data_IF_512808876439
#
_entry.id   IF_512808876439
#
_cell.length_a   1.000
_cell.length_b   1.000
_cell.length_c   1.000
_cell.angle_alpha   90.00
_cell.angle_beta   90.00
_cell.angle_gamma   90.00
#
_symmetry.space_group_name_H-M   'P 1'
#
loop_
_entity.id
_entity.type
_entity.pdbx_description
1 polymer ?
#
# COMPACT_ATOMS: atom_id res chain seq x y z
N UNK A 1 1.12 2.65 -27.12
CA UNK A 1 0.29 3.95 -26.81
C UNK A 1 1.11 4.77 -26.04
N UNK A 2 2.41 5.94 -25.67
CA UNK A 2 2.94 6.68 -25.69
C UNK A 2 1.58 7.35 -25.19
N UNK A 3 1.65 7.47 -23.94
CA UNK A 3 1.00 8.48 -23.20
C UNK A 3 2.27 9.41 -22.51
N UNK A 4 1.67 10.04 -23.29
CA UNK A 4 2.82 11.72 -22.75
C UNK A 4 2.15 12.25 -21.27
N UNK A 5 2.80 11.84 -20.31
CA UNK A 5 2.06 12.52 -19.11
C UNK A 5 2.84 13.69 -19.20
N UNK A 6 1.72 14.49 -18.42
CA UNK A 6 2.24 15.88 -18.30
C UNK A 6 3.38 16.36 -17.29
N UNK A 7 4.29 17.36 -17.37
CA UNK A 7 5.50 17.41 -16.82
C UNK A 7 5.34 18.63 -16.56
N UNK A 8 6.39 19.56 -15.48
CA UNK A 8 6.45 20.91 -15.41
C UNK A 8 7.99 20.75 -15.20
N UNK A 9 8.42 21.40 -15.95
CA UNK A 9 10.32 21.80 -15.49
C UNK A 9 9.83 23.03 -14.53
N UNK A 10 10.68 22.79 -13.29
CA UNK A 10 10.54 23.79 -11.76
C UNK A 10 11.45 23.29 -10.94
N UNK A 11 11.81 24.12 -10.13
CA UNK A 11 12.17 23.15 -8.88
C UNK A 11 11.09 23.09 -7.59
N UNK A 12 11.44 21.97 -7.35
CA UNK A 12 9.92 21.23 -6.22
C UNK A 12 10.06 22.14 -5.08
N UNK A 13 11.37 22.82 -4.52
CA UNK A 13 11.51 23.68 -3.08
C UNK A 13 11.04 25.15 -2.76
N UNK A 14 10.42 25.13 -3.91
CA UNK A 14 9.50 26.40 -3.78
C UNK A 14 8.27 26.09 -3.77
N UNK A 15 7.43 27.18 -3.50
CA UNK A 15 5.93 26.88 -3.59
C UNK A 15 5.33 27.54 -4.43
N UNK A 16 6.22 28.64 -5.59
CA UNK A 16 5.53 28.77 -6.79
C UNK A 16 4.85 27.33 -7.75
N UNK A 17 6.16 27.26 -7.81
CA UNK A 17 6.22 25.64 -8.67
C UNK A 17 5.59 24.62 -7.90
N UNK A 18 5.50 24.25 -6.52
CA UNK A 18 4.52 23.48 -6.58
C UNK A 18 2.75 23.61 -6.61
N UNK A 19 2.77 24.75 -6.84
CA UNK A 19 1.26 26.00 -6.97
C UNK A 19 1.07 25.65 -8.06
N UNK A 20 1.90 25.78 -9.38
CA UNK A 20 1.61 25.35 -10.38
C UNK A 20 1.33 24.08 -11.01
N UNK A 21 2.08 23.05 -10.44
CA UNK A 21 2.01 21.89 -10.67
C UNK A 21 0.65 21.45 -9.93
N UNK A 22 -0.11 22.14 -9.29
CA UNK A 22 -1.39 22.11 -8.71
C UNK A 22 -1.23 21.01 -7.76
N UNK A 23 -0.63 21.20 -6.22
CA UNK A 23 -0.52 20.70 -5.71
C UNK A 23 -2.11 20.90 -4.52
N UNK A 24 -2.29 22.20 -4.52
CA UNK A 24 -3.70 22.47 -3.77
C UNK A 24 -5.22 21.53 -4.26
N UNK A 25 -5.18 20.88 -5.53
CA UNK A 25 -6.18 19.95 -5.65
C UNK A 25 -5.92 18.57 -5.98
N UNK A 26 -4.43 18.22 -5.99
CA UNK A 26 -3.48 16.78 -5.39
C UNK A 26 -4.31 16.37 -4.55
N UNK A 27 -3.94 14.96 -4.90
CA UNK A 27 -4.54 14.00 -4.00
C UNK A 27 -3.42 13.16 -2.72
N UNK A 28 -2.67 13.13 -3.70
CA UNK A 28 -1.04 12.33 -3.20
C UNK A 28 -0.02 13.28 -4.05
N UNK A 29 1.15 13.11 -3.15
CA UNK A 29 2.49 14.13 -4.00
C UNK A 29 4.04 12.77 -3.56
N UNK A 30 4.33 12.36 -4.39
CA UNK A 30 5.70 11.65 -4.31
C UNK A 30 6.79 12.60 -4.72
N UNK A 31 7.64 12.92 -3.07
CA UNK A 31 8.83 13.42 -3.45
C UNK A 31 10.48 12.56 -3.20
N UNK A 32 10.87 12.60 -4.43
CA UNK A 32 12.38 11.50 -4.80
C UNK A 32 13.31 12.56 -4.63
N UNK A 33 13.89 13.36 -4.26
CA UNK A 33 15.07 14.33 -4.47
C UNK A 33 16.34 13.86 -4.18
N UNK A 34 17.50 14.00 -4.35
CA UNK A 34 18.40 13.27 -4.09
C UNK A 34 18.76 13.80 -2.76
N UNK A 35 18.47 15.10 -1.91
CA UNK A 35 18.78 15.77 -1.09
C UNK A 35 17.71 15.56 0.14
N UNK A 36 17.80 14.77 1.39
CA UNK A 36 17.18 14.81 2.24
C UNK A 36 16.50 15.98 3.01
N UNK A 37 16.98 16.79 2.78
CA UNK A 37 17.13 18.10 3.43
C UNK A 37 15.78 19.21 2.50
N UNK A 38 15.95 18.47 0.80
CA UNK A 38 15.53 19.29 -0.19
C UNK A 38 14.00 18.17 0.07
N UNK A 39 13.85 17.08 0.34
CA UNK A 39 12.58 16.39 0.62
C UNK A 39 12.12 16.83 1.44
N UNK A 40 12.67 17.37 2.74
CA UNK A 40 11.86 17.90 3.97
C UNK A 40 11.47 19.16 3.85
N UNK A 41 12.04 20.34 3.12
CA UNK A 41 11.55 21.13 2.38
C UNK A 41 9.67 21.45 1.49
N UNK A 42 10.23 20.37 0.69
CA UNK A 42 8.99 19.88 -0.16
C UNK A 42 7.94 19.04 1.07
N UNK A 43 8.08 18.65 1.82
CA UNK A 43 7.11 17.88 2.47
C UNK A 43 6.36 18.99 3.28
N UNK A 44 7.45 19.41 3.96
CA UNK A 44 6.79 21.12 4.67
C UNK A 44 5.81 21.89 4.38
N UNK A 45 6.35 22.26 3.01
CA UNK A 45 5.64 23.09 2.17
C UNK A 45 4.01 22.71 1.39
N UNK A 46 4.30 21.48 0.88
CA UNK A 46 3.49 20.37 0.47
C UNK A 46 2.16 20.45 1.60
N UNK A 47 2.14 20.09 3.04
CA UNK A 47 1.66 19.80 4.23
C UNK A 47 0.78 21.03 4.43
N UNK A 48 2.10 22.23 4.12
CA UNK A 48 1.15 23.80 4.51
C UNK A 48 -0.36 24.06 3.35
N UNK A 49 0.57 23.82 2.05
CA UNK A 49 -0.68 24.47 0.85
C UNK A 49 -1.72 23.32 1.51
N UNK A 50 -1.49 22.35 1.47
CA UNK A 50 -2.64 20.69 1.64
C UNK A 50 -2.46 20.19 2.46
N UNK A 51 -3.16 20.23 3.67
CA UNK A 51 -2.97 19.85 4.78
C UNK A 51 -3.93 18.26 4.54
N UNK A 52 -4.60 17.99 3.66
CA UNK A 52 -5.55 16.70 3.40
C UNK A 52 -4.46 15.55 2.58
N UNK A 53 -3.40 16.24 2.08
CA UNK A 53 -2.62 15.92 1.08
C UNK A 53 -1.48 14.57 1.68
N UNK A 54 -1.76 13.15 1.06
CA UNK A 54 -1.18 11.82 0.95
C UNK A 54 0.32 12.24 0.49
N UNK A 55 1.13 12.38 1.72
CA UNK A 55 2.43 12.52 1.48
C UNK A 55 3.66 11.59 1.37
N UNK A 56 4.16 10.90 -0.26
CA UNK A 56 5.16 9.90 0.30
C UNK A 56 6.35 10.58 0.21
N UNK A 57 7.50 10.21 0.90
CA UNK A 57 8.56 10.75 1.09
C UNK A 57 9.89 9.98 0.59
N UNK A 58 10.86 10.05 0.05
CA UNK A 58 12.01 9.65 -0.30
C UNK A 58 13.10 9.99 1.02
N UNK A 59 13.41 8.90 1.72
CA UNK A 59 14.59 9.08 2.88
C UNK A 59 16.13 8.39 1.89
N UNK A 60 17.28 8.87 1.66
CA UNK A 60 18.40 8.36 2.01
C UNK A 60 19.25 7.61 3.30
N UNK A 61 18.94 8.30 4.37
CA UNK A 61 19.70 8.33 5.76
C UNK A 61 18.44 8.10 7.01
N UNK A 62 18.47 6.92 7.26
CA UNK A 62 17.77 6.52 8.56
C UNK A 62 17.13 7.79 9.59
N UNK A 63 18.81 9.13 9.90
CA UNK A 63 18.05 10.03 11.00
C UNK A 63 16.84 10.74 10.27
N UNK A 64 16.90 10.59 8.79
CA UNK A 64 15.98 11.18 8.49
C UNK A 64 14.28 10.76 8.04
N UNK A 65 14.24 9.65 8.10
CA UNK A 65 12.98 8.98 8.51
C UNK A 65 12.14 9.90 9.50
N UNK A 66 12.82 10.00 11.20
CA UNK A 66 11.39 10.49 11.54
C UNK A 66 11.38 11.87 11.70
N UNK A 67 12.18 12.67 10.80
CA UNK A 67 11.95 13.95 10.78
C UNK A 67 11.14 14.27 9.21
N UNK A 68 11.05 13.98 8.05
CA UNK A 68 10.30 13.81 7.13
C UNK A 68 8.68 13.35 7.97
N UNK A 69 9.02 12.30 8.91
CA UNK A 69 7.37 12.02 9.35
C UNK A 69 7.08 13.38 10.35
N UNK A 70 8.01 13.64 10.75
CA UNK A 70 7.28 14.99 12.06
C UNK A 70 7.15 16.03 10.96
N UNK A 71 7.60 16.24 9.78
CA UNK A 71 7.32 17.37 8.96
C UNK A 71 5.61 17.40 8.43
N UNK A 72 4.87 15.81 8.70
CA UNK A 72 4.03 15.44 8.56
C UNK A 72 4.43 14.36 6.79
N UNK A 73 5.02 13.72 6.58
CA UNK A 73 5.11 12.42 5.66
C UNK A 73 3.92 11.75 6.05
N UNK A 74 3.21 10.90 5.39
CA UNK A 74 2.70 9.63 5.34
C UNK A 74 3.31 8.40 5.55
N UNK A 75 4.30 8.18 4.60
CA UNK A 75 5.11 7.40 4.43
C UNK A 75 6.45 8.11 3.95
N UNK A 76 7.74 7.24 4.58
CA UNK A 76 8.70 7.54 4.09
C UNK A 76 9.66 6.26 4.13
N UNK A 77 10.21 6.27 2.30
CA UNK A 77 10.47 5.01 2.14
C UNK A 77 12.06 5.66 2.27
N UNK A 78 13.09 4.27 2.12
CA UNK A 78 14.68 4.28 1.98
C UNK A 78 14.90 3.17 0.65
N UNK A 79 14.78 3.88 -0.61
CA UNK A 79 14.95 3.22 -1.74
C UNK A 79 16.27 1.81 -1.75
N UNK A 80 17.54 2.28 -1.33
CA UNK A 80 18.32 2.01 -1.28
C UNK A 80 18.69 0.96 -0.40
N UNK A 81 17.91 1.14 0.68
CA UNK A 81 18.31 0.33 1.76
C UNK A 81 16.67 -1.36 1.42
N UNK A 82 16.11 -0.55 0.77
CA UNK A 82 14.90 -1.67 0.47
C UNK A 82 15.52 -2.17 -0.79
N UNK A 83 16.30 -1.95 -1.75
CA UNK A 83 16.95 -2.75 -2.76
C UNK A 83 17.87 -3.40 -2.27
N UNK A 84 18.93 -3.13 -1.31
CA UNK A 84 19.57 -3.87 -1.00
C UNK A 84 19.51 -5.22 0.24
N UNK A 85 17.87 -4.94 0.71
CA UNK A 85 17.69 -6.10 1.48
C UNK A 85 16.97 -7.32 0.21
N UNK A 86 16.51 -6.60 -0.96
CA UNK A 86 16.15 -7.49 -1.43
C UNK A 86 17.45 -8.31 -2.31
N UNK A 87 18.38 -7.84 -2.77
CA UNK A 87 19.42 -8.12 -3.48
C UNK A 87 19.96 -9.46 -1.89
N UNK A 88 20.06 -9.18 -1.43
CA UNK A 88 20.58 -10.10 -0.48
C UNK A 88 19.12 -10.97 0.17
N UNK A 89 18.10 -11.02 -0.55
CA UNK A 89 17.48 -12.39 -0.13
C UNK A 89 17.18 -13.05 -1.45
N UNK A 90 17.81 -12.18 -2.47
CA UNK A 90 17.69 -13.03 -3.86
C UNK A 90 19.33 -14.34 -3.59
N UNK A 91 19.94 -13.90 -2.73
CA UNK A 91 21.45 -14.86 -2.14
C UNK A 91 20.78 -15.61 -1.41
N UNK A 92 19.74 -15.49 -0.33
CA UNK A 92 19.84 -16.71 0.76
C UNK A 92 18.32 -17.24 0.80
N UNK A 93 17.53 -16.44 -0.28
CA UNK A 93 16.47 -17.14 -0.41
C UNK A 93 15.37 -17.03 -1.47
N UNK A 94 16.26 -17.55 -2.90
CA UNK A 94 15.48 -16.87 -3.93
C UNK A 94 14.37 -17.71 -4.31
N UNK A 95 14.09 -18.81 -4.20
CA UNK A 95 12.84 -19.63 -4.57
C UNK A 95 11.66 -18.98 -3.71
N UNK A 96 11.70 -18.18 -2.49
CA UNK A 96 10.94 -17.03 -1.72
C UNK A 96 10.47 -15.58 -2.64
N UNK A 97 11.78 -15.34 -3.11
CA UNK A 97 11.46 -13.91 -3.60
C UNK A 97 10.77 -14.39 -5.16
N UNK A 98 11.37 -15.54 -5.99
CA UNK A 98 10.59 -16.11 -7.12
C UNK A 98 8.99 -15.50 -6.83
N UNK A 99 9.05 -16.60 -5.89
CA UNK A 99 7.33 -16.96 -6.15
C UNK A 99 6.80 -15.63 -5.32
N UNK A 100 7.21 -14.97 -4.40
CA UNK A 100 6.72 -13.41 -4.13
C UNK A 100 6.56 -12.45 -5.54
N UNK A 101 7.28 -12.62 -6.33
CA UNK A 101 7.04 -11.73 -7.65
C UNK A 101 6.59 -12.41 -8.51
N UNK A 102 5.37 -13.69 -8.34
CA UNK A 102 5.03 -13.74 -9.46
C UNK A 102 3.33 -13.89 -8.57
N UNK A 103 3.44 -13.38 -7.79
CA UNK A 103 2.00 -12.80 -6.59
C UNK A 103 1.96 -11.45 -6.92
N UNK A 104 0.76 -11.39 -8.08
CA UNK A 104 0.67 -9.45 -7.98
C UNK A 104 0.04 -9.40 -7.15
N UNK A 105 -0.15 -7.83 -6.96
CA UNK A 105 -0.89 -7.04 -5.87
C UNK A 105 -1.90 -5.93 -6.79
N UNK A 106 -1.78 -6.08 -7.96
CA UNK A 106 -2.55 -5.15 -8.67
C UNK A 106 -3.24 -6.35 -10.43
N UNK A 107 -3.55 -8.08 -10.04
CA UNK A 107 -4.47 -7.85 -10.87
C UNK A 107 -3.70 -8.25 -12.71
N UNK A 108 -2.57 -8.69 -12.31
CA UNK A 108 -1.46 -8.85 -13.99
C UNK A 108 -1.66 -9.85 -13.51
N UNK A 109 -1.38 -10.85 -12.83
CA UNK A 109 -1.09 -12.16 -12.98
C UNK A 109 -2.28 -13.40 -12.28
N UNK A 110 -1.99 -14.38 -12.72
CA UNK A 110 -2.71 -15.62 -12.29
C UNK A 110 -3.08 -15.69 -11.13
N UNK A 111 -2.74 -15.70 -9.79
CA UNK A 111 -2.53 -15.09 -8.50
C UNK A 111 -2.44 -13.64 -7.78
N UNK A 112 -3.66 -13.42 -7.31
CA UNK A 112 -3.40 -11.80 -6.53
C UNK A 112 -3.60 -12.27 -5.53
N UNK A 113 -3.00 -10.89 -4.65
CA UNK A 113 -3.03 -10.35 -3.04
C UNK A 113 -3.95 -9.75 -3.44
N UNK A 114 -5.35 -9.93 -2.57
CA UNK A 114 -6.28 -8.40 -2.42
C UNK A 114 -7.07 -8.42 -1.15
N UNK A 115 -6.52 -7.18 -0.66
CA UNK A 115 -7.53 -6.98 0.27
C UNK A 115 -8.94 -6.36 0.35
N UNK A 116 -9.85 -7.03 1.15
CA UNK A 116 -11.18 -6.84 0.97
C UNK A 116 -11.74 -6.45 2.47
N UNK A 117 -12.15 -5.50 2.00
CA UNK A 117 -13.06 -4.90 3.21
C UNK A 117 -13.89 -5.67 3.55
N UNK A 118 -14.76 -5.18 5.28
CA UNK A 118 -16.01 -5.76 5.48
C UNK A 118 -17.25 -5.60 5.21
N UNK A 119 -16.80 -4.60 4.72
CA UNK A 119 -18.05 -3.45 3.38
C UNK A 119 -18.13 -4.73 2.14
N UNK A 120 -17.18 -4.75 1.29
CA UNK A 120 -17.24 -5.39 0.32
C UNK A 120 -17.63 -6.82 0.08
N UNK A 121 -18.01 -7.18 1.40
CA UNK A 121 -18.40 -8.89 1.34
C UNK A 121 -19.75 -8.79 1.32
N UNK A 122 -19.91 -9.82 0.59
CA UNK A 122 -21.51 -9.76 0.59
C UNK A 122 -22.67 -9.75 1.68
N UNK A 123 -24.06 -9.18 1.53
CA UNK A 123 -24.41 -8.58 2.32
C UNK A 123 -25.54 -9.71 3.12
N UNK A 124 -25.38 -11.04 2.31
CA UNK A 124 -25.75 -12.08 2.91
C UNK A 124 -25.26 -12.39 4.25
N UNK A 125 -25.30 -11.83 5.21
CA UNK A 125 -24.65 -11.56 6.87
C UNK A 125 -24.87 -12.63 7.79
N UNK A 126 -24.71 -14.20 7.49
CA UNK A 126 -25.00 -15.28 8.27
C UNK A 126 -23.48 -15.72 8.91
N UNK A 127 -21.99 -15.13 7.98
CA UNK A 127 -21.01 -15.71 8.56
C UNK A 127 -20.34 -15.34 9.51
N UNK A 128 -20.08 -15.34 10.85
CA UNK A 128 -19.42 -14.94 11.72
C UNK A 128 -17.91 -15.00 11.82
N UNK A 129 -17.21 -16.05 11.59
CA UNK A 129 -15.90 -16.46 10.94
C UNK A 129 -15.36 -16.96 9.85
N UNK A 130 -14.50 -16.64 9.81
CA UNK A 130 -13.74 -17.33 8.74
C UNK A 130 -14.10 -18.72 7.80
N UNK A 131 -14.12 -19.64 8.97
CA UNK A 131 -14.67 -21.08 8.65
C UNK A 131 -16.01 -20.74 7.92
N UNK A 132 -16.89 -20.02 8.62
CA UNK A 132 -18.25 -20.00 8.22
C UNK A 132 -18.70 -19.40 6.60
N UNK A 133 -17.32 -18.33 6.38
CA UNK A 133 -17.18 -17.56 4.59
C UNK A 133 -16.62 -18.71 3.76
N UNK A 134 -15.68 -19.38 4.19
CA UNK A 134 -15.50 -20.61 3.43
C UNK A 134 -16.18 -21.64 3.08
N UNK A 135 -16.79 -22.19 4.12
CA UNK A 135 -17.70 -22.86 3.61
C UNK A 135 -19.29 -22.50 3.31
N UNK A 136 -19.32 -21.11 3.25
CA UNK A 136 -20.36 -20.72 2.39
C UNK A 136 -19.91 -20.44 0.51
N UNK A 137 -19.12 -19.50 0.35
CA UNK A 137 -18.35 -19.15 -0.61
C UNK A 137 -17.46 -20.27 -1.57
N UNK A 138 -16.78 -21.41 -0.79
CA UNK A 138 -15.60 -22.75 -1.38
C UNK A 138 -15.43 -21.91 -2.66
N UNK A 139 -15.04 -20.59 -2.50
CA UNK A 139 -14.24 -19.87 -3.70
C UNK A 139 -12.86 -20.33 -3.85
N UNK A 140 -12.04 -21.05 -3.02
CA UNK A 140 -11.26 -21.20 -3.43
C UNK A 140 -10.09 -20.52 -2.98
N UNK A 141 -10.38 -19.48 -2.75
CA UNK A 141 -9.01 -18.53 -1.99
C UNK A 141 -8.59 -18.76 -1.07
N UNK A 142 -7.48 -18.35 -0.25
CA UNK A 142 -6.76 -18.30 0.62
C UNK A 142 -6.30 -17.43 1.50
N UNK A 143 -7.27 -17.23 2.48
CA UNK A 143 -7.19 -15.95 3.88
C UNK A 143 -6.27 -16.37 4.41
N UNK A 144 -4.98 -14.93 4.03
CA UNK A 144 -3.82 -15.45 4.46
C UNK A 144 -3.71 -13.99 5.61
N UNK A 145 -4.73 -13.03 5.75
CA UNK A 145 -4.22 -12.10 6.85
C UNK A 145 -5.52 -11.52 7.25
N UNK A 146 -5.48 -10.99 8.22
CA UNK A 146 -7.03 -10.69 8.75
C UNK A 146 -6.19 -9.12 9.70
N UNK A 147 -7.02 -7.84 9.50
CA UNK A 147 -6.36 -6.82 10.26
C UNK A 147 -8.07 -6.56 10.91
N UNK A 148 -7.71 -6.01 11.82
CA UNK A 148 -8.64 -6.00 13.03
C UNK A 148 -9.33 -4.42 12.31
N UNK A 149 -10.41 -3.61 13.28
CA UNK A 149 -10.55 -2.69 13.72
C UNK A 149 -9.56 -1.83 14.09
N UNK A 150 -8.70 -1.83 15.26
CA UNK A 150 -7.80 -1.36 15.80
C UNK A 150 -6.30 -1.29 14.99
N UNK A 151 -6.57 -2.23 13.46
CA UNK A 151 -5.36 -1.75 12.34
C UNK A 151 -4.27 -2.79 12.92
N UNK A 152 -4.59 -3.93 13.74
CA UNK A 152 -3.51 -5.14 13.90
C UNK A 152 -3.68 -6.06 12.63
N UNK A 153 -2.52 -6.78 12.15
CA UNK A 153 -2.49 -7.48 11.67
C UNK A 153 -2.23 -9.26 12.10
N UNK A 154 -3.24 -10.01 11.85
CA UNK A 154 -3.04 -11.57 11.69
C UNK A 154 -3.05 -12.46 10.52
N UNK A 155 -1.54 -12.96 10.81
CA UNK A 155 -1.03 -13.56 9.62
C UNK A 155 -1.85 -15.15 9.90
N UNK A 156 -2.04 -15.43 8.91
CA UNK A 156 -2.77 -16.96 9.06
C UNK A 156 -3.72 -17.17 10.05
N UNK A 157 -4.49 -16.11 10.01
CA UNK A 157 -5.55 -16.31 10.75
C UNK A 157 -6.27 -17.54 11.31
N UNK A 158 -6.81 -18.19 12.46
CA UNK A 158 -7.42 -19.46 12.60
C UNK A 158 -8.91 -19.35 11.66
N UNK A 159 -9.31 -20.47 11.39
CA UNK A 159 -10.64 -20.75 10.94
C UNK A 159 -11.59 -19.92 11.71
N UNK A 160 -11.49 -20.02 13.08
CA UNK A 160 -12.97 -19.30 14.09
C UNK A 160 -12.47 -17.66 14.48
N UNK A 161 -11.78 -16.74 13.96
CA UNK A 161 -11.39 -15.72 13.56
C UNK A 161 -12.51 -15.06 13.29
N UNK A 162 -13.29 -14.12 14.25
CA UNK A 162 -14.48 -13.59 13.87
C UNK A 162 -14.21 -12.31 13.08
N UNK A 163 -15.21 -12.26 11.70
CA UNK A 163 -14.94 -11.65 10.81
C UNK A 163 -15.96 -9.84 11.25
N UNK A 164 -15.56 -8.98 11.98
CA UNK A 164 -16.25 -7.64 12.32
C UNK A 164 -16.40 -6.76 11.53
N UNK A 165 -17.20 -5.51 11.45
CA UNK A 165 -17.22 -4.43 11.16
C UNK A 165 -15.98 -3.71 10.78
N UNK A 166 -15.78 -2.91 9.86
CA UNK A 166 -13.95 -2.55 10.14
C UNK A 166 -12.81 -3.52 9.64
N UNK A 167 -12.69 -4.50 9.70
CA UNK A 167 -11.60 -5.25 9.46
C UNK A 167 -11.23 -5.80 8.00
N UNK A 168 -10.53 -6.21 7.74
CA UNK A 168 -10.35 -6.29 6.19
C UNK A 168 -9.47 -7.98 6.40
N UNK A 169 -9.79 -8.61 5.10
CA UNK A 169 -9.42 -9.45 4.86
C UNK A 169 -8.12 -9.44 3.81
N UNK A 170 -7.34 -10.16 4.28
CA UNK A 170 -6.04 -9.85 3.10
C UNK A 170 -6.25 -11.82 2.50
N UNK A 171 -6.49 -11.88 1.04
CA UNK A 171 -6.98 -12.92 0.26
C UNK A 171 -6.11 -13.16 -1.12
N UNK A 172 -5.31 -14.64 -1.07
CA UNK A 172 -4.55 -15.05 -2.05
C UNK A 172 -5.48 -15.76 -3.00
N UNK A 173 -5.69 -15.66 -3.86
CA UNK A 173 -6.22 -16.18 -5.18
C UNK A 173 -6.07 -15.57 -6.50
N UNK A 174 -6.72 -16.52 -7.18
CA UNK A 174 -7.01 -15.99 -9.07
C UNK A 174 -8.00 -14.56 -9.08
N UNK A 175 -8.69 -14.11 -9.82
CA UNK A 175 -9.20 -13.15 -9.78
C UNK A 175 -10.95 -13.23 -10.20
N UNK A 176 -11.52 -14.71 -10.97
CA UNK A 176 -12.25 -15.29 -10.53
C UNK A 176 -13.02 -15.76 -9.29
N UNK A 177 -12.01 -16.14 -8.38
CA UNK A 177 -12.23 -16.92 -7.11
C UNK A 177 -12.14 -15.78 -6.30
N UNK A 178 -11.52 -14.42 -6.53
CA UNK A 178 -11.59 -12.95 -5.22
C UNK A 178 -13.05 -12.41 -5.85
N UNK A 179 -13.26 -12.70 -7.09
CA UNK A 179 -14.58 -11.50 -7.05
C UNK A 179 -15.92 -12.82 -6.54
N UNK A 180 -15.80 -14.14 -6.24
CA UNK A 180 -16.63 -14.48 -6.03
C UNK A 180 -16.79 -13.97 -4.19
N UNK A 181 -15.69 -13.15 -3.37
CA UNK A 181 -15.93 -12.86 -2.52
C UNK A 181 -16.23 -11.39 -2.02
N UNK A 182 -16.32 -10.79 -3.44
CA UNK A 182 -16.95 -9.38 -3.58
C UNK A 182 -18.21 -9.39 -4.37
N UNK A 183 -18.98 -10.39 -4.27
CA UNK A 183 -20.55 -9.88 -4.73
C UNK A 183 -21.63 -9.94 -3.77
#
# INVERSE_FOLDING_TARGET
TNKQFPFLKGDATTDEDLIKAGIKRARSIITTLPSDSDNLFVVLTAREINSKLTIISRASRASSVRKLKIAGANNVIMPDSLGGSHMASLVVTPDVVEFLDNISIQGESDINLEAISFSDLPADSKYKTIDDLNAKYSSGCNIIGFKDPGGNYVINPAGNTEIVPNSVLLVLGNPDQINQLNK
#
